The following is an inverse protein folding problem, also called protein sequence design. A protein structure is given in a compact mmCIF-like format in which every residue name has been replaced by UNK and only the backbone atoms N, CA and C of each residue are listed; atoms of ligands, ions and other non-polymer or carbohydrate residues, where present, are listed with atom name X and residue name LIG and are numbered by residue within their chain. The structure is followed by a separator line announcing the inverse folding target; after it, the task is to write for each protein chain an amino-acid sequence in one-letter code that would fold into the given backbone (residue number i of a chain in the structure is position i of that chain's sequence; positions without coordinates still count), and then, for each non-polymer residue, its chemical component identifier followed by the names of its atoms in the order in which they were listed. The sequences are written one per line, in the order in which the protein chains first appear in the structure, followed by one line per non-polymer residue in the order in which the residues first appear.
data_IF_435583402015
#
_entry.id   IF_435583402015
#
_cell.length_a   1.000
_cell.length_b   1.000
_cell.length_c   1.000
_cell.angle_alpha   90.00
_cell.angle_beta   90.00
_cell.angle_gamma   90.00
#
_symmetry.space_group_name_H-M   'P 1'
#
loop_
_entity.id
_entity.type
_entity.pdbx_description
1 polymer ?
#
# COMPACT_ATOMS: atom_id res chain seq x y z
N UNK A 1 18.93 -3.30 -17.27
CA UNK A 1 18.70 -3.11 -16.02
C UNK A 1 17.06 -2.82 -16.62
N UNK A 2 16.23 -3.48 -16.99
CA UNK A 2 14.88 -4.04 -17.16
C UNK A 2 14.35 -4.58 -16.86
N UNK A 3 13.88 -4.85 -15.71
CA UNK A 3 12.88 -5.91 -15.42
C UNK A 3 12.01 -5.22 -14.36
N UNK A 4 11.90 -4.27 -13.41
CA UNK A 4 11.07 -4.20 -11.91
C UNK A 4 9.73 -3.09 -12.51
N UNK A 5 9.14 -3.29 -13.75
CA UNK A 5 7.86 -2.39 -14.49
C UNK A 5 7.37 -3.70 -14.27
N UNK A 6 6.95 -4.47 -14.26
CA UNK A 6 5.92 -5.93 -14.56
C UNK A 6 5.54 -6.30 -13.32
N UNK A 7 6.42 -5.68 -11.97
CA UNK A 7 5.76 -5.93 -10.84
C UNK A 7 4.24 -5.70 -10.61
N UNK A 8 4.64 -4.32 -10.39
CA UNK A 8 3.46 -3.21 -9.90
C UNK A 8 1.93 -3.69 -10.78
N UNK A 9 2.10 -4.09 -12.05
CA UNK A 9 1.07 -4.50 -12.99
C UNK A 9 0.44 -5.94 -12.65
N UNK A 10 1.68 -7.16 -11.85
CA UNK A 10 1.00 -8.20 -11.73
C UNK A 10 -0.23 -8.25 -10.65
N UNK A 11 -0.61 -7.67 -9.89
CA UNK A 11 -1.38 -7.54 -8.43
C UNK A 11 -2.54 -6.92 -8.98
N UNK A 12 -2.87 -6.11 -10.46
CA UNK A 12 -4.02 -5.60 -11.10
C UNK A 12 -4.12 -6.68 -11.68
N UNK A 13 -3.52 -7.31 -12.63
CA UNK A 13 -3.82 -8.32 -13.34
C UNK A 13 -4.40 -9.89 -12.66
N UNK A 14 -3.23 -10.00 -11.71
CA UNK A 14 -4.19 -11.08 -10.52
C UNK A 14 -5.42 -11.29 -10.41
N UNK A 15 -5.91 -10.33 -9.78
CA UNK A 15 -7.68 -9.15 -9.15
C UNK A 15 -8.15 -9.89 -10.89
N UNK A 16 -7.92 -9.85 -11.92
CA UNK A 16 -8.66 -9.65 -13.34
C UNK A 16 -8.47 -11.15 -13.80
N UNK A 17 -7.13 -11.58 -13.61
CA UNK A 17 -7.03 -13.20 -13.99
C UNK A 17 -7.63 -14.28 -13.77
N UNK A 18 -7.82 -14.20 -12.07
CA UNK A 18 -8.56 -14.99 -11.71
C UNK A 18 -10.04 -15.24 -11.82
N UNK A 19 -10.79 -14.20 -12.40
CA UNK A 19 -11.92 -14.59 -12.94
C UNK A 19 -12.11 -14.67 -14.37
N UNK A 20 -11.21 -14.94 -15.22
CA UNK A 20 -10.94 -15.74 -16.79
C UNK A 20 -10.69 -16.82 -16.37
N UNK A 21 -10.44 -17.84 -15.97
CA UNK A 21 -9.52 -19.06 -15.49
C UNK A 21 -10.45 -19.92 -14.13
N UNK A 22 -11.37 -19.59 -13.74
CA UNK A 22 -12.60 -20.06 -12.71
C UNK A 22 -13.60 -20.71 -13.84
N UNK A 23 -13.06 -21.59 -14.90
CA UNK A 23 -14.02 -22.71 -14.96
C UNK A 23 -12.74 -23.97 -15.25
N UNK A 24 -13.36 -24.27 -14.55
CA UNK A 24 -12.56 -26.14 -14.28
C UNK A 24 -11.06 -25.87 -13.21
N UNK A 25 -11.53 -26.47 -11.85
CA UNK A 25 -10.63 -26.98 -11.20
C UNK A 25 -10.96 -26.83 -9.72
N UNK A 26 -11.60 -28.02 -9.22
CA UNK A 26 -11.86 -28.39 -7.66
C UNK A 26 -10.04 -27.99 -6.97
N UNK A 27 -10.18 -26.67 -5.87
CA UNK A 27 -9.41 -26.18 -5.08
C UNK A 27 -9.75 -26.53 -3.50
N UNK A 28 -8.73 -26.96 -2.68
CA UNK A 28 -9.41 -27.59 -1.18
C UNK A 28 -9.52 -26.39 -0.48
N UNK A 29 -11.12 -26.50 0.10
CA UNK A 29 -11.19 -25.73 1.59
C UNK A 29 -10.63 -24.47 1.67
N UNK A 30 -11.29 -23.30 1.00
CA UNK A 30 -11.39 -21.93 1.95
C UNK A 30 -12.74 -21.89 2.21
N UNK A 31 -13.05 -22.34 3.67
CA UNK A 31 -13.90 -22.00 4.01
C UNK A 31 -15.04 -20.98 3.70
N UNK A 32 -15.66 -20.89 3.00
CA UNK A 32 -16.53 -19.32 2.43
C UNK A 32 -17.50 -19.33 3.90
N UNK A 33 -17.80 -18.51 4.94
CA UNK A 33 -18.38 -18.17 5.90
C UNK A 33 -19.67 -17.31 4.59
N UNK A 34 -20.43 -17.77 3.94
CA UNK A 34 -21.95 -17.00 3.61
C UNK A 34 -22.08 -16.28 4.62
N UNK A 35 -21.63 -14.94 3.82
CA UNK A 35 -22.00 -13.59 4.43
C UNK A 35 -23.66 -12.94 3.97
N UNK A 36 -24.80 -13.11 4.62
CA UNK A 36 -25.74 -12.90 4.23
C UNK A 36 -26.15 -11.41 3.71
N UNK A 37 -26.53 -11.61 2.49
CA UNK A 37 -27.60 -10.50 2.09
C UNK A 37 -27.15 -8.50 2.17
N UNK A 38 -27.23 -8.05 1.09
CA UNK A 38 -27.73 -6.62 0.87
C UNK A 38 -26.48 -5.76 0.66
N UNK A 39 -26.18 -5.89 -0.73
CA UNK A 39 -25.29 -4.46 -1.35
C UNK A 39 -24.80 -5.56 -2.98
N UNK A 40 -24.71 -4.93 -3.49
CA UNK A 40 -24.11 -5.57 -5.16
C UNK A 40 -22.98 -5.69 -4.93
N UNK A 41 -22.45 -6.50 -4.06
CA UNK A 41 -20.83 -6.74 -3.86
C UNK A 41 -20.55 -7.94 -5.01
N UNK A 42 -19.44 -7.29 -5.49
CA UNK A 42 -18.46 -8.24 -6.77
C UNK A 42 -17.98 -9.24 -5.72
N UNK A 43 -17.17 -8.89 -4.66
CA UNK A 43 -16.40 -10.25 -3.59
C UNK A 43 -16.18 -9.01 -2.78
N UNK A 44 -16.10 -9.78 -1.62
CA UNK A 44 -15.66 -9.72 0.14
C UNK A 44 -15.10 -10.65 0.43
N UNK A 45 -13.58 -10.40 0.92
CA UNK A 45 -12.64 -11.07 1.64
C UNK A 45 -12.36 -10.49 3.38
N UNK A 46 -12.27 -11.53 4.36
CA UNK A 46 -11.70 -11.19 5.19
C UNK A 46 -10.65 -11.79 5.95
N UNK A 47 -10.03 -11.56 6.45
CA UNK A 47 -8.18 -11.75 7.08
C UNK A 47 -7.77 -12.29 5.95
N UNK A 48 -7.69 -11.42 5.01
CA UNK A 48 -6.76 -11.31 3.69
C UNK A 48 -5.53 -11.29 4.23
N UNK A 49 -4.10 -11.83 3.43
CA UNK A 49 -2.90 -11.65 3.29
C UNK A 49 -2.38 -11.74 1.47
N UNK A 50 -2.29 -10.80 0.88
CA UNK A 50 -2.24 -11.22 -0.46
C UNK A 50 0.10 -11.13 -0.67
N UNK A 51 0.56 -11.78 -0.87
CA UNK A 51 1.72 -12.09 -1.01
C UNK A 51 2.01 -11.77 -2.50
N UNK A 52 3.11 -10.85 -2.96
CA UNK A 52 3.24 -10.79 -4.16
C UNK A 52 5.55 -11.19 -4.49
N UNK A 53 5.49 -11.83 -4.85
CA UNK A 53 7.08 -12.87 -5.28
C UNK A 53 7.79 -12.52 -6.63
N UNK A 54 7.97 -12.40 -6.54
CA UNK A 54 9.09 -12.17 -7.59
C UNK A 54 9.80 -13.66 -8.45
N UNK A 55 10.59 -13.16 -9.74
CA UNK A 55 10.67 -14.55 -10.17
C UNK A 55 11.30 -15.65 -9.32
N UNK A 56 12.14 -15.58 -8.49
CA UNK A 56 12.85 -16.43 -7.70
C UNK A 56 12.03 -17.10 -6.39
N UNK A 57 10.61 -16.13 -6.47
CA UNK A 57 9.93 -16.91 -4.87
C UNK A 57 9.94 -15.75 -3.83
N UNK A 58 10.85 -15.00 -3.97
CA UNK A 58 11.02 -14.26 -2.27
C UNK A 58 10.21 -13.09 -2.90
N UNK A 59 9.26 -12.68 -1.42
CA UNK A 59 8.14 -11.94 -1.56
C UNK A 59 8.85 -10.31 -1.81
N UNK A 60 8.47 -10.27 -2.51
CA UNK A 60 8.19 -8.63 -2.73
C UNK A 60 7.81 -7.18 -1.82
N UNK A 61 6.29 -8.02 -1.26
CA UNK A 61 5.82 -7.17 -0.71
C UNK A 61 4.75 -8.24 -0.15
N UNK A 62 4.44 -7.71 0.92
CA UNK A 62 2.69 -8.58 1.45
C UNK A 62 2.22 -7.42 2.13
N UNK A 63 0.82 -7.96 1.81
CA UNK A 63 -0.52 -7.07 2.11
C UNK A 63 -1.17 -7.48 3.27
N UNK A 64 -1.64 -7.69 4.47
CA UNK A 64 -2.78 -8.06 5.18
C UNK A 64 -3.86 -6.49 5.59
N UNK A 65 -5.07 -7.17 5.20
CA UNK A 65 -6.11 -6.17 5.54
C UNK A 65 -7.57 -7.28 6.15
N UNK A 66 -8.23 -6.48 7.02
CA UNK A 66 -9.20 -6.77 7.89
C UNK A 66 -10.04 -7.52 6.97
N UNK A 67 -10.51 -6.63 5.82
CA UNK A 67 -11.55 -6.62 5.11
C UNK A 67 -11.47 -5.63 3.46
N UNK A 68 -11.04 -6.76 2.65
CA UNK A 68 -11.46 -6.20 1.38
C UNK A 68 -12.71 -6.91 0.63
N UNK A 69 -13.29 -5.28 -0.08
CA UNK A 69 -14.23 -4.98 -0.78
C UNK A 69 -14.55 -4.95 -2.22
N UNK A 70 -15.30 -5.64 -3.48
CA UNK A 70 -14.47 -4.71 -4.95
C UNK A 70 -15.83 -4.82 -5.20
N UNK A 71 -16.58 -3.51 -5.77
CA UNK A 71 -17.87 -3.85 -6.36
C UNK A 71 -18.20 -3.89 -7.44
N UNK A 72 -19.50 -4.84 -8.05
CA UNK A 72 -19.81 -5.70 -9.09
C UNK A 72 -19.27 -5.31 -10.24
N UNK A 73 -18.93 -6.38 -11.30
CA UNK A 73 -18.43 -5.51 -12.45
C UNK A 73 -16.87 -5.04 -12.74
N UNK A 74 -16.36 -5.30 -11.41
CA UNK A 74 -14.69 -5.14 -11.67
C UNK A 74 -14.80 -3.53 -10.87
N UNK A 75 -15.32 -3.23 -9.96
CA UNK A 75 -15.63 -1.50 -9.89
C UNK A 75 -14.61 -1.52 -8.99
N UNK A 76 -14.80 -0.17 -7.96
CA UNK A 76 -13.83 0.53 -6.77
C UNK A 76 -13.64 -0.95 -5.86
N UNK A 77 -11.53 -0.85 -5.17
CA UNK A 77 -11.88 -1.72 -4.27
C UNK A 77 -10.97 -0.65 -2.90
N UNK A 78 -12.02 -1.34 -2.36
CA UNK A 78 -11.89 -0.41 -0.91
C UNK A 78 -11.32 -1.84 0.40
N UNK A 79 -10.39 -1.24 1.09
CA UNK A 79 -9.65 -2.16 2.29
C UNK A 79 -9.68 -1.42 3.24
N UNK A 80 -9.95 -1.98 4.53
CA UNK A 80 -9.92 -1.83 5.93
C UNK A 80 -8.88 -2.47 6.63
N UNK A 81 -8.11 -1.73 7.81
CA UNK A 81 -6.94 -1.96 8.64
C UNK A 81 -6.25 -2.40 7.80
N UNK A 82 -5.56 -1.92 6.81
CA UNK A 82 -4.06 -2.11 5.49
C UNK A 82 -3.09 -2.59 6.54
N UNK A 83 -2.02 -3.38 6.32
CA UNK A 83 -0.33 -3.36 6.03
C UNK A 83 0.43 -3.77 5.34
N UNK A 84 0.88 -2.91 4.28
CA UNK A 84 1.82 -2.90 3.84
C UNK A 84 2.74 -3.35 3.64
N UNK A 85 3.48 -4.55 3.84
CA UNK A 85 4.91 -4.29 4.11
C UNK A 85 5.75 -4.58 2.54
N UNK A 86 6.63 -3.96 2.23
CA UNK A 86 7.71 -3.82 1.38
C UNK A 86 8.94 -4.16 1.50
N UNK A 87 9.94 -4.97 0.71
CA UNK A 87 11.10 -4.87 0.80
C UNK A 87 11.89 -4.84 -0.23
N UNK A 88 12.40 -3.79 -0.77
CA UNK A 88 12.91 -3.33 -1.63
C UNK A 88 14.82 -3.95 -2.06
N UNK A 89 15.26 -4.38 -0.44
CA UNK A 89 16.51 -5.53 -0.40
C UNK A 89 16.17 -6.01 1.02
N UNK A 90 17.30 -7.04 1.57
CA UNK A 90 17.31 -7.98 2.58
C UNK A 90 17.31 -6.56 3.94
N UNK A 91 18.18 -5.24 3.87
CA UNK A 91 17.84 -4.30 4.28
C UNK A 91 17.52 -3.22 4.37
N UNK A 92 16.29 -3.06 3.79
CA UNK A 92 15.32 -1.80 3.23
C UNK A 92 13.75 -2.84 3.59
N UNK A 93 13.28 -2.36 4.33
CA UNK A 93 12.27 -3.03 4.81
C UNK A 93 11.28 -1.74 5.36
N UNK A 94 10.18 -1.78 4.41
CA UNK A 94 9.14 -0.64 4.95
C UNK A 94 8.07 -0.94 4.87
N UNK A 95 7.27 -0.17 5.74
CA UNK A 95 5.78 -0.72 6.14
C UNK A 95 5.06 0.31 6.41
N UNK A 96 3.62 0.24 5.88
CA UNK A 96 2.63 1.24 5.48
C UNK A 96 1.32 0.53 6.35
N UNK A 97 0.65 1.33 6.96
CA UNK A 97 -0.38 1.32 8.02
C UNK A 97 -1.76 2.22 7.46
N UNK A 98 -2.84 1.75 7.25
CA UNK A 98 -3.60 2.65 7.18
C UNK A 98 -5.12 2.02 7.65
N UNK A 99 -6.20 2.97 7.73
CA UNK A 99 -7.36 2.61 8.34
C UNK A 99 -8.07 2.19 6.84
N UNK A 100 -7.91 2.73 5.95
CA UNK A 100 -9.06 2.86 4.69
C UNK A 100 -8.22 2.60 3.72
N UNK A 101 -8.16 1.79 2.59
CA UNK A 101 -7.46 2.09 1.27
C UNK A 101 -8.41 2.06 0.26
N UNK A 102 -8.63 2.91 -0.62
CA UNK A 102 -9.54 3.28 -2.03
C UNK A 102 -8.59 3.41 -3.31
N UNK A 103 -9.23 1.97 -4.15
CA UNK A 103 -8.39 2.39 -5.58
C UNK A 103 -9.87 1.89 -6.20
N UNK A 104 -10.08 3.09 -6.96
CA UNK A 104 -11.23 3.50 -8.33
C UNK A 104 -10.64 2.42 -9.38
N UNK A 105 -11.64 1.57 -9.72
CA UNK A 105 -11.93 1.09 -10.94
C UNK A 105 -11.22 2.03 -12.17
N UNK A 106 -10.06 1.65 -13.04
CA UNK A 106 -9.19 1.77 -13.81
C UNK A 106 -8.32 2.41 -13.18
N UNK A 107 -8.06 3.40 -12.27
CA UNK A 107 -7.08 4.28 -11.94
C UNK A 107 -5.88 3.17 -11.38
N UNK A 108 -4.93 3.94 -11.35
CA UNK A 108 -3.37 3.63 -10.57
C UNK A 108 -3.37 4.77 -8.93
N UNK A 109 -4.59 4.94 -8.68
CA UNK A 109 -4.19 6.18 -7.66
C UNK A 109 -5.08 5.59 -6.23
N UNK A 110 -3.86 5.11 -5.53
CA UNK A 110 -4.53 4.40 -4.03
C UNK A 110 -4.80 5.40 -3.05
N UNK A 111 -5.60 5.81 -2.40
CA UNK A 111 -6.11 6.74 -1.69
C UNK A 111 -6.10 5.86 -0.21
N UNK A 112 -5.36 6.68 0.60
CA UNK A 112 -5.03 5.94 2.29
C UNK A 112 -5.73 6.94 3.00
N UNK A 113 -6.17 6.51 3.75
CA UNK A 113 -6.70 7.19 5.07
C UNK A 113 -7.20 6.67 6.35
N UNK A 114 -6.79 7.50 7.56
CA UNK A 114 -7.13 7.15 8.84
C UNK A 114 -5.78 7.00 9.59
N UNK A 115 -5.17 7.82 10.16
CA UNK A 115 -3.75 7.57 10.55
C UNK A 115 -2.58 6.66 9.91
N UNK A 116 -3.01 7.11 8.80
CA UNK A 116 -1.55 6.82 7.67
C UNK A 116 -0.27 7.05 8.58
N UNK A 117 0.62 5.77 8.73
CA UNK A 117 2.02 5.71 9.03
C UNK A 117 2.87 4.83 8.02
N UNK A 118 3.99 5.34 7.86
CA UNK A 118 5.13 5.11 6.74
C UNK A 118 6.01 4.32 7.57
N UNK A 119 7.03 3.60 7.77
CA UNK A 119 7.94 3.03 8.84
C UNK A 119 9.47 2.38 7.99
N UNK A 120 10.52 2.46 7.88
CA UNK A 120 11.33 1.96 7.32
C UNK A 120 12.55 2.48 7.13
N UNK A 121 13.43 2.27 6.86
CA UNK A 121 15.11 2.41 6.69
C UNK A 121 15.53 3.21 5.39
N UNK A 122 15.95 4.30 5.66
CA UNK A 122 15.99 4.84 4.39
C UNK A 122 17.52 4.63 4.19
N UNK A 123 18.31 5.05 2.42
CA UNK A 123 19.35 4.74 1.97
C UNK A 123 20.22 5.26 2.80
N UNK A 124 20.83 4.61 3.49
CA UNK A 124 22.32 5.02 3.22
C UNK A 124 22.06 5.39 4.69
N UNK A 125 21.12 4.97 5.96
CA UNK A 125 20.63 4.90 6.90
C UNK A 125 20.86 4.14 8.22
N UNK A 126 21.35 4.31 9.38
CA UNK A 126 21.13 3.15 10.75
C UNK A 126 20.29 3.72 11.48
N UNK A 127 19.20 4.58 11.15
CA UNK A 127 17.99 4.79 12.52
C UNK A 127 16.93 4.82 10.88
N UNK A 128 15.56 4.13 11.64
CA UNK A 128 14.31 4.37 10.86
C UNK A 128 13.80 5.74 11.13
N UNK A 129 13.11 5.85 9.74
CA UNK A 129 12.05 6.81 9.73
C UNK A 129 10.56 6.63 9.90
N UNK A 130 9.83 7.28 10.65
CA UNK A 130 8.58 6.85 10.98
C UNK A 130 7.90 8.48 9.55
N UNK A 131 7.11 8.43 9.18
CA UNK A 131 6.05 9.68 8.77
C UNK A 131 4.63 9.00 8.96
N UNK A 132 3.84 9.88 9.40
CA UNK A 132 2.66 10.23 9.97
C UNK A 132 1.89 11.13 9.32
N UNK A 133 0.64 10.62 8.98
CA UNK A 133 -0.60 11.92 8.01
C UNK A 133 -1.80 11.21 8.43
N UNK A 134 -3.04 12.39 7.77
CA UNK A 134 -3.88 11.37 8.19
C UNK A 134 -4.61 11.26 6.80
N UNK A 135 -3.97 11.48 5.40
CA UNK A 135 -4.07 10.82 3.82
C UNK A 135 -2.87 11.03 3.48
N UNK A 136 -2.91 9.76 2.33
CA UNK A 136 -1.66 9.43 1.26
C UNK A 136 -2.69 8.71 0.36
N UNK A 137 -2.15 9.86 -0.83
CA UNK A 137 -2.15 9.56 -2.22
C UNK A 137 -0.71 8.64 -3.17
N UNK A 138 -1.46 7.51 -3.13
CA UNK A 138 -0.37 6.56 -3.87
C UNK A 138 -0.53 6.15 -5.54
N UNK A 139 0.11 6.29 -6.13
CA UNK A 139 0.61 5.88 -7.76
C UNK A 139 0.76 4.81 -7.86
N UNK A 140 0.33 4.02 -8.09
CA UNK A 140 1.12 2.47 -8.45
C UNK A 140 1.70 2.34 -9.76
N UNK A 141 1.44 3.33 -10.41
CA UNK A 141 2.12 3.38 -12.08
C UNK A 141 3.70 4.34 -11.53
N UNK A 142 3.31 5.24 -11.65
CA UNK A 142 4.69 6.66 -11.03
C UNK A 142 5.39 6.27 -9.94
N UNK A 143 4.65 5.37 -8.98
CA UNK A 143 5.53 5.76 -7.54
C UNK A 143 5.46 6.90 -6.96
N UNK A 144 5.18 7.53 -7.09
CA UNK A 144 4.54 9.01 -6.89
C UNK A 144 3.59 8.83 -5.66
N UNK A 145 4.21 9.24 -4.19
CA UNK A 145 3.08 9.58 -2.74
C UNK A 145 2.72 11.17 -2.69
N UNK A 146 1.77 11.82 -1.92
CA UNK A 146 1.83 12.96 -2.12
C UNK A 146 0.49 12.87 -1.17
N UNK A 147 0.71 14.06 -0.08
CA UNK A 147 -0.42 14.49 0.97
C UNK A 147 -0.32 15.96 0.77
N UNK A 148 -1.84 16.29 1.08
CA UNK A 148 -1.58 18.06 1.37
C UNK A 148 -2.06 18.19 2.78
N UNK A 149 -1.80 16.90 3.74
CA UNK A 149 -2.16 17.43 4.92
C UNK A 149 -1.17 17.43 6.16
N UNK A 150 -1.08 17.25 7.17
CA UNK A 150 0.44 18.07 7.99
C UNK A 150 0.37 16.46 8.31
N UNK A 151 1.78 16.72 8.13
CA UNK A 151 2.93 15.42 8.28
C UNK A 151 4.13 15.83 8.99
N UNK A 152 4.49 14.47 10.06
CA UNK A 152 5.15 14.56 11.05
C UNK A 152 5.77 13.44 10.16
N UNK A 153 7.48 13.60 10.50
CA UNK A 153 8.41 12.73 10.30
C UNK A 153 9.34 12.74 11.65
N UNK A 154 9.52 11.45 12.17
CA UNK A 154 10.82 11.26 13.18
C UNK A 154 11.67 10.32 12.74
N UNK A 155 12.92 11.12 12.42
CA UNK A 155 14.36 10.29 11.86
C UNK A 155 15.29 10.10 12.89
N UNK A 156 15.71 9.17 13.64
CA UNK A 156 16.47 9.25 15.10
C UNK A 156 16.21 10.22 16.31
N UNK A 157 17.12 11.49 16.11
CA UNK A 157 16.98 12.29 17.14
C UNK A 157 16.26 13.15 16.61
N UNK A 158 15.17 13.39 14.76
CA UNK A 158 14.79 14.45 14.78
C UNK A 158 13.95 14.31 14.39
N UNK A 159 12.70 14.99 14.59
CA UNK A 159 11.15 15.47 14.39
C UNK A 159 11.18 17.18 13.04
N UNK A 160 10.49 16.28 11.86
CA UNK A 160 10.13 17.42 11.26
C UNK A 160 8.55 17.67 11.14
N UNK A 161 8.21 18.80 11.57
CA UNK A 161 6.53 19.29 11.16
C UNK A 161 6.23 19.92 9.57
N UNK A 162 5.42 19.42 8.98
CA UNK A 162 5.32 20.03 7.32
C UNK A 162 3.95 20.17 7.00
N UNK A 163 3.17 20.89 6.25
CA UNK A 163 2.25 20.65 5.73
C UNK A 163 2.52 20.52 3.99
N UNK A 164 1.87 19.20 3.60
CA UNK A 164 1.88 18.50 2.18
C UNK A 164 3.21 18.05 2.63
N UNK A 165 3.56 16.65 1.63
CA UNK A 165 4.47 16.26 1.12
C UNK A 165 4.44 15.34 -0.53
N UNK A 166 5.41 15.12 -0.94
CA UNK A 166 5.38 15.11 -2.30
C UNK A 166 6.92 14.13 -2.55
N UNK A 167 6.51 12.62 -2.69
CA UNK A 167 7.62 11.87 -2.55
C UNK A 167 7.78 10.98 -3.96
N UNK A 168 8.82 11.06 -4.72
CA UNK A 168 9.08 9.86 -5.84
C UNK A 168 10.14 8.73 -5.10
N UNK A 169 8.88 7.71 -5.16
CA UNK A 169 9.83 6.13 -4.20
C UNK A 169 10.54 5.50 -5.33
N UNK A 170 10.80 5.53 -6.65
CA UNK A 170 12.11 5.30 -7.82
C UNK A 170 12.89 6.23 -7.76
N UNK A 171 12.85 7.42 -7.53
CA UNK A 171 14.36 8.50 -7.84
C UNK A 171 14.65 8.65 -6.22
N UNK A 172 14.12 7.98 -4.75
CA UNK A 172 14.51 8.15 -3.98
C UNK A 172 14.32 9.59 -2.92
N UNK A 173 13.67 10.51 -4.10
CA UNK A 173 13.34 12.04 -3.87
C UNK A 173 12.24 12.17 -2.48
N UNK A 174 11.97 13.09 -1.95
CA UNK A 174 11.23 13.12 -0.76
C UNK A 174 11.24 15.05 -0.87
N UNK A 175 10.15 15.63 -1.05
CA UNK A 175 9.77 17.24 -0.71
C UNK A 175 8.62 17.29 0.15
N UNK A 176 8.94 18.66 0.95
CA UNK A 176 8.26 19.01 2.51
C UNK A 176 7.35 20.33 1.63
N UNK A 177 6.20 20.55 1.43
CA UNK A 177 5.78 21.55 0.72
C UNK A 177 5.75 23.28 1.18
N UNK A 178 5.33 23.09 2.71
CA UNK A 178 5.30 24.42 3.31
C UNK A 178 5.29 24.09 5.07
N UNK A 179 5.40 24.93 5.88
CA UNK A 179 5.45 25.24 7.41
C UNK A 179 6.32 24.54 8.15
N UNK A 180 7.44 24.16 7.24
CA UNK A 180 8.15 23.21 7.71
C UNK A 180 8.94 23.42 8.90
N UNK A 181 8.91 22.64 10.16
CA UNK A 181 9.80 22.78 11.25
C UNK A 181 10.64 21.79 11.53
N UNK A 182 11.65 22.19 12.06
CA UNK A 182 12.69 20.92 12.46
C UNK A 182 12.95 20.85 13.91
N UNK A 183 12.80 19.89 15.03
CA UNK A 183 13.44 19.83 15.65
C UNK A 183 14.58 18.74 16.12
N UNK A 184 15.41 19.19 16.91
CA UNK A 184 16.35 17.92 17.82
C UNK A 184 15.89 17.46 19.17
N UNK A 185 15.37 16.55 19.35
CA UNK A 185 15.14 15.80 20.41
C UNK A 185 16.64 15.12 21.14
N UNK A 186 16.10 15.37 22.52
CA UNK A 186 17.10 15.57 23.76
C UNK A 186 17.83 13.50 23.88
#
# INVERSE_FOLDING_TARGET
MKGHWLAALGVLLLLSLTFLLGREGRTPGVRTEQAAAGGDFGYVAQGTQLVQTNEDGIPLFVLDADRIEQDAGGGDVMARHLTLRYAADDARRWTLTAREARLKAGESLLHLKGAVRVTGLPEGSSMPARIETARLDYDTKSQDVRTQDDVRIDWGRQRLDARGLSANLKQGQLTLESKVHGRFLP
#
